data_IF_640365592086
#
_entry.id   IF_640365592086
#
_cell.length_a   1.000
_cell.length_b   1.000
_cell.length_c   1.000
_cell.angle_alpha   90.00
_cell.angle_beta   90.00
_cell.angle_gamma   90.00
#
_symmetry.space_group_name_H-M   'P 1'
#
loop_
_entity.id
_entity.type
_entity.pdbx_description
1 polymer ?
#
# COMPACT_ATOMS: atom_id res chain seq x y z
N UNK A 1 20.13 -2.65 1.54
CA UNK A 1 18.97 -3.01 2.79
C UNK A 1 17.78 -2.51 2.10
N UNK A 2 17.67 -1.73 1.77
CA UNK A 2 16.04 -1.17 0.97
C UNK A 2 14.85 -2.04 1.12
N UNK A 3 15.48 -2.99 -0.05
CA UNK A 3 13.88 -3.81 -0.24
C UNK A 3 13.90 -4.43 0.97
N UNK A 4 14.84 -5.52 1.87
CA UNK A 4 14.52 -5.93 3.05
C UNK A 4 13.70 -5.25 4.18
N UNK A 5 14.19 -3.99 4.40
CA UNK A 5 13.37 -3.23 5.13
C UNK A 5 11.90 -2.55 4.84
N UNK A 6 12.03 -2.57 3.33
CA UNK A 6 10.14 -2.35 2.62
C UNK A 6 9.68 -3.74 3.24
N UNK A 7 10.22 -5.10 2.54
CA UNK A 7 9.66 -6.46 2.70
C UNK A 7 9.35 -6.78 4.54
N UNK A 8 10.07 -5.93 5.51
CA UNK A 8 9.63 -6.01 6.94
C UNK A 8 8.63 -5.35 7.54
N UNK A 9 8.95 -3.73 7.03
CA UNK A 9 7.80 -2.91 7.37
C UNK A 9 6.29 -3.35 6.40
N UNK A 10 6.41 -3.45 5.16
CA UNK A 10 4.98 -3.95 4.87
C UNK A 10 4.45 -5.23 5.24
N UNK A 11 5.19 -6.22 5.46
CA UNK A 11 4.45 -7.80 6.59
C UNK A 11 3.69 -7.41 7.79
N UNK A 12 4.84 -6.25 8.50
CA UNK A 12 4.22 -5.62 9.81
C UNK A 12 3.05 -5.09 9.47
N UNK A 13 2.72 -3.97 8.33
CA UNK A 13 1.87 -3.20 8.20
C UNK A 13 0.22 -3.82 7.96
N UNK A 14 0.79 -5.20 6.93
CA UNK A 14 -0.11 -6.07 6.60
C UNK A 14 -0.82 -6.69 8.16
N UNK A 15 -0.34 -7.07 8.76
CA UNK A 15 -0.32 -8.12 9.93
C UNK A 15 -1.65 -6.79 10.77
N UNK A 16 -1.20 -5.96 10.87
CA UNK A 16 -1.92 -4.67 11.62
C UNK A 16 -2.85 -4.38 10.59
N UNK A 17 -2.71 -3.97 9.39
CA UNK A 17 -4.48 -4.35 8.56
C UNK A 17 -5.25 -4.88 9.18
N UNK A 18 -4.98 -6.62 9.45
CA UNK A 18 -5.90 -7.64 9.13
C UNK A 18 -6.28 -7.45 10.69
N UNK A 19 -5.11 -7.27 11.66
CA UNK A 19 -5.92 -7.55 13.26
C UNK A 19 -6.06 -6.34 13.82
N UNK A 20 -5.62 -4.95 13.46
CA UNK A 20 -6.11 -3.65 14.43
C UNK A 20 -6.98 -2.69 13.16
N UNK A 21 -6.80 -2.55 11.92
CA UNK A 21 -7.26 -1.54 11.32
C UNK A 21 -8.57 -2.27 10.45
N UNK A 22 -8.75 -3.63 10.35
CA UNK A 22 -9.87 -4.30 9.71
C UNK A 22 -11.48 -3.91 9.87
N UNK A 23 -11.49 -4.01 11.57
CA UNK A 23 -12.80 -3.66 12.21
C UNK A 23 -13.20 -1.88 12.06
N UNK A 24 -12.31 -1.38 11.47
CA UNK A 24 -13.06 -0.01 11.41
C UNK A 24 -12.51 0.38 10.22
N UNK A 25 -12.15 -0.36 9.01
CA UNK A 25 -12.45 -0.15 7.35
C UNK A 25 -13.95 -0.51 6.87
N UNK A 26 -14.16 0.00 6.01
CA UNK A 26 -15.16 -0.51 5.04
C UNK A 26 -15.77 -1.90 4.64
N UNK A 27 -14.93 -2.70 5.19
CA UNK A 27 -14.55 -4.47 5.49
C UNK A 27 -16.02 -3.91 6.29
N UNK A 28 -16.21 -3.69 6.88
CA UNK A 28 -17.14 -3.31 8.07
C UNK A 28 -18.55 -2.37 7.21
N UNK A 29 -19.70 -3.11 7.15
CA UNK A 29 -20.86 -1.93 6.47
C UNK A 29 -21.15 -1.30 7.48
N UNK A 30 -22.11 -1.30 8.76
CA UNK A 30 -21.70 -0.07 9.52
C UNK A 30 -20.97 0.83 10.18
N UNK A 31 -21.21 2.17 9.80
CA UNK A 31 -20.37 3.17 10.19
C UNK A 31 -20.50 3.59 11.73
N UNK A 32 -21.61 3.21 12.29
CA UNK A 32 -21.32 3.51 13.61
C UNK A 32 -20.27 2.44 14.40
N UNK A 33 -20.66 0.64 13.97
CA UNK A 33 -19.83 0.22 14.65
C UNK A 33 -18.61 0.62 14.30
N UNK A 34 -17.81 0.86 12.71
CA UNK A 34 -16.55 1.38 12.91
C UNK A 34 -16.34 3.09 14.04
N UNK A 35 -16.77 3.30 14.00
CA UNK A 35 -16.53 4.59 14.76
C UNK A 35 -16.59 4.12 16.19
N UNK A 36 -17.45 3.49 16.49
CA UNK A 36 -17.22 2.74 17.90
C UNK A 36 -15.93 2.13 18.06
N UNK A 37 -15.91 0.86 17.48
CA UNK A 37 -14.23 0.24 17.55
C UNK A 37 -13.02 1.26 17.75
N UNK A 38 -13.05 2.66 16.68
CA UNK A 38 -12.26 3.50 17.11
C UNK A 38 -12.04 4.29 18.18
N UNK A 39 -13.25 4.64 18.81
CA UNK A 39 -13.57 4.97 19.88
C UNK A 39 -12.40 4.17 20.80
N UNK A 40 -13.08 2.94 21.01
CA UNK A 40 -12.45 2.15 21.86
C UNK A 40 -10.82 1.49 21.85
N UNK A 41 -10.47 1.79 20.16
CA UNK A 41 -8.87 1.66 20.67
C UNK A 41 -8.18 2.37 19.33
N UNK A 42 -8.55 3.65 19.91
CA UNK A 42 -7.81 5.42 19.38
C UNK A 42 -6.60 4.83 19.28
N UNK A 43 -5.52 4.45 19.59
CA UNK A 43 -4.39 4.41 20.39
C UNK A 43 -3.90 3.49 19.14
N UNK A 44 -4.71 2.34 19.33
CA UNK A 44 -4.42 1.23 18.16
C UNK A 44 -4.23 1.52 17.04
N UNK A 45 -5.60 2.44 16.41
CA UNK A 45 -6.14 2.64 15.51
C UNK A 45 -4.99 3.99 14.57
N UNK A 46 -4.70 4.69 15.66
CA UNK A 46 -3.40 5.61 15.19
C UNK A 46 -2.44 5.24 14.87
N UNK A 47 -1.98 3.96 15.93
CA UNK A 47 -0.23 3.53 15.69
C UNK A 47 -0.78 2.46 14.32
N UNK A 48 -2.04 1.77 14.09
CA UNK A 48 -2.03 0.82 12.88
C UNK A 48 -1.61 1.54 11.30
N UNK A 49 -2.48 3.11 11.66
CA UNK A 49 -1.81 3.88 10.27
C UNK A 49 -0.66 4.61 10.09
N UNK A 50 0.17 5.06 11.26
CA UNK A 50 1.87 5.32 11.39
C UNK A 50 2.32 4.08 10.78
N UNK A 51 2.27 2.69 10.83
CA UNK A 51 2.95 2.08 10.35
C UNK A 51 2.64 1.35 9.28
N UNK A 52 1.03 2.07 8.51
CA UNK A 52 1.13 2.35 7.17
C UNK A 52 2.00 3.12 6.20
N UNK A 53 2.09 4.62 7.26
CA UNK A 53 2.94 5.34 6.76
C UNK A 53 4.47 5.16 6.51
N UNK A 54 5.13 3.97 7.57
CA UNK A 54 6.24 3.58 7.21
C UNK A 54 6.51 2.35 6.30
N UNK A 55 5.44 1.36 6.45
CA UNK A 55 5.79 0.68 4.70
C UNK A 55 5.86 1.83 3.50
N UNK A 56 4.70 2.57 3.57
CA UNK A 56 5.00 3.35 2.08
C UNK A 56 6.29 4.01 2.05
N UNK A 57 6.73 4.72 3.00
CA UNK A 57 8.31 5.23 3.27
C UNK A 57 9.56 4.68 3.00
N UNK A 58 9.23 3.11 3.12
CA UNK A 58 10.10 2.35 3.20
C UNK A 58 9.73 1.50 1.39
N UNK A 59 8.81 1.87 0.99
CA UNK A 59 8.39 1.24 -0.65
C UNK A 59 9.13 2.08 -1.77
N UNK A 60 9.13 3.93 -1.59
CA UNK A 60 9.33 4.87 -1.95
C UNK A 60 11.39 4.94 -1.56
N UNK A 61 11.34 4.57 -1.01
CA UNK A 61 12.99 3.99 -0.46
C UNK A 61 13.77 2.92 -1.63
N UNK A 62 12.72 1.80 -1.18
CA UNK A 62 12.98 0.56 -2.25
C UNK A 62 12.80 0.84 -3.88
N UNK A 63 11.87 1.63 -4.33
CA UNK A 63 11.71 1.56 -5.41
C UNK A 63 12.81 2.81 -6.38
N UNK A 64 13.63 4.15 -4.94
CA UNK A 64 14.77 4.83 -5.34
C UNK A 64 15.87 3.98 -5.21
N UNK A 65 16.38 2.92 -4.70
CA UNK A 65 17.24 1.70 -4.58
C UNK A 65 17.07 1.45 -5.78
N UNK A 66 15.78 0.56 -6.37
CA UNK A 66 15.97 -0.38 -7.55
C UNK A 66 15.78 0.45 -8.57
N UNK A 67 15.28 1.55 -8.85
CA UNK A 67 15.69 2.45 -9.76
C UNK A 67 17.31 2.76 -10.16
N UNK A 68 17.83 3.41 -9.12
CA UNK A 68 19.85 3.15 -9.33
C UNK A 68 20.47 1.57 -9.60
N UNK A 69 20.24 0.92 -9.53
CA UNK A 69 20.72 -0.22 -9.82
C UNK A 69 20.14 -0.86 -11.31
N UNK A 70 18.75 -0.71 -11.21
CA UNK A 70 18.68 -1.14 -13.15
C UNK A 70 18.63 0.26 -14.19
N UNK A 71 19.07 1.29 -13.78
CA UNK A 71 19.01 2.62 -14.95
C UNK A 71 17.73 3.17 -14.76
N UNK A 72 16.77 2.67 -14.35
CA UNK A 72 15.33 2.77 -14.30
C UNK A 72 14.91 4.38 -14.82
N UNK A 73 13.71 4.87 -15.61
CA UNK A 73 13.50 6.08 -16.02
C UNK A 73 13.14 6.77 -14.17
N UNK A 74 13.53 7.98 -14.15
CA UNK A 74 13.17 9.00 -12.93
C UNK A 74 11.83 9.42 -12.99
N UNK A 75 10.99 9.31 -13.75
CA UNK A 75 9.54 9.58 -13.72
C UNK A 75 9.07 8.23 -13.03
N UNK A 76 9.32 6.92 -12.91
CA UNK A 76 8.82 6.03 -12.07
C UNK A 76 8.71 6.72 -10.44
N UNK A 77 10.01 7.46 -9.51
CA UNK A 77 10.33 7.89 -8.24
C UNK A 77 9.38 9.54 -8.21
N UNK A 78 8.55 9.99 -9.35
CA UNK A 78 8.17 11.21 -9.41
C UNK A 78 6.50 10.55 -9.01
N UNK A 79 6.27 9.60 -9.63
CA UNK A 79 4.97 8.96 -9.94
C UNK A 79 4.16 8.51 -8.03
N UNK A 80 5.81 7.53 -7.81
CA UNK A 80 5.57 7.04 -6.42
C UNK A 80 5.73 8.26 -5.16
N UNK A 81 5.84 9.23 -5.31
CA UNK A 81 6.33 10.50 -4.54
C UNK A 81 4.56 10.98 -4.64
N UNK A 82 4.05 10.97 -5.58
CA UNK A 82 2.21 11.32 -5.61
C UNK A 82 1.76 9.85 -5.07
N UNK A 83 2.05 8.96 -5.40
CA UNK A 83 1.60 8.08 -4.44
C UNK A 83 1.68 8.07 -2.27
N UNK A 84 2.97 8.25 -1.83
CA UNK A 84 3.21 8.50 -0.82
C UNK A 84 2.45 9.99 0.02
N UNK A 85 2.56 11.02 -0.70
CA UNK A 85 1.63 12.17 -0.47
C UNK A 85 0.44 12.24 -0.70
N UNK A 86 -0.21 11.22 -1.09
CA UNK A 86 -1.91 10.67 -1.52
C UNK A 86 -2.06 9.95 -0.05
N UNK A 87 -1.32 8.95 -0.10
CA UNK A 87 -1.58 8.20 1.30
C UNK A 87 -1.34 8.66 2.67
N UNK A 88 -0.17 9.23 2.82
CA UNK A 88 0.35 9.94 4.07
C UNK A 88 -1.10 11.45 4.55
N UNK A 89 -1.44 11.86 3.05
CA UNK A 89 -2.81 13.07 3.67
C UNK A 89 -3.56 12.15 3.90
N UNK A 90 -3.86 11.20 3.41
CA UNK A 90 -5.41 9.68 4.02
C UNK A 90 -5.24 9.65 5.11
N UNK A 91 -3.88 8.87 5.13
CA UNK A 91 -3.57 8.22 6.86
C UNK A 91 -3.59 9.18 7.67
N UNK A 92 -3.15 10.75 7.94
CA UNK A 92 -3.18 11.82 8.82
C UNK A 92 -4.44 12.02 9.11
N UNK A 93 -5.49 12.00 7.94
CA UNK A 93 -7.17 12.64 7.75
C UNK A 93 -7.45 11.82 9.17
N UNK A 94 -7.19 10.15 8.94
CA UNK A 94 -7.76 9.43 9.50
C UNK A 94 -7.46 9.21 11.12
N UNK A 95 -6.01 9.68 11.21
CA UNK A 95 -5.10 9.70 12.50
C UNK A 95 -5.92 10.74 13.15
N UNK A 96 -5.82 11.85 12.57
CA UNK A 96 -6.39 13.18 13.17
C UNK A 96 -7.94 12.95 13.33
N UNK A 97 -8.62 12.75 12.63
CA UNK A 97 -10.58 12.81 12.86
C UNK A 97 -10.71 12.05 14.25
N UNK A 98 -9.89 10.78 14.13
CA UNK A 98 -10.31 9.62 15.53
C UNK A 98 -12.25 9.23 15.44
N UNK A 99 -12.57 8.90 16.26
CA UNK A 99 -14.17 8.69 15.78
C UNK A 99 -14.94 9.57 15.21
N UNK A 100 -15.24 10.55 15.88
CA UNK A 100 -16.06 11.70 16.29
C UNK A 100 -16.15 12.44 13.96
N UNK A 101 -14.75 12.53 13.62
CA UNK A 101 -14.88 13.02 12.35
C UNK A 101 -14.66 12.15 11.23
N UNK A 102 -14.40 10.64 11.49
CA UNK A 102 -14.63 9.57 10.77
C UNK A 102 -15.61 9.27 9.66
N UNK A 103 -16.14 9.92 9.48
CA UNK A 103 -17.88 9.36 8.98
C UNK A 103 -17.68 10.59 7.77
N UNK A 104 -17.00 11.62 8.06
CA UNK A 104 -16.98 12.86 6.68
C UNK A 104 -15.31 12.69 6.42
N UNK A 105 -14.24 12.04 6.84
CA UNK A 105 -12.99 11.98 6.30
C UNK A 105 -13.21 10.70 5.72
N UNK A 106 -13.60 9.55 6.03
CA UNK A 106 -13.30 8.31 5.42
C UNK A 106 -13.09 7.92 4.12
N UNK A 107 -14.53 8.08 3.67
CA UNK A 107 -14.76 8.00 2.25
C UNK A 107 -13.45 8.52 1.13
N UNK A 108 -12.91 10.04 0.87
CA UNK A 108 -11.78 10.09 0.86
C UNK A 108 -10.86 9.77 0.99
N UNK A 109 -10.55 9.57 2.14
CA UNK A 109 -9.22 9.14 3.00
C UNK A 109 -8.96 7.65 2.04
N UNK A 110 -10.19 7.04 1.90
CA UNK A 110 -10.14 5.31 1.47
C UNK A 110 -9.96 5.15 -0.16
N UNK A 111 -10.18 6.26 -0.94
CA UNK A 111 -10.07 6.07 -2.12
C UNK A 111 -8.43 7.18 -2.59
N UNK A 112 -8.20 8.04 -1.89
CA UNK A 112 -6.51 8.54 -1.88
C UNK A 112 -5.82 7.55 -1.72
N UNK A 113 -6.00 6.50 -0.35
CA UNK A 113 -4.97 5.51 -0.45
C UNK A 113 -5.40 3.96 -1.14
N UNK A 114 -6.50 4.19 -1.27
CA UNK A 114 -6.72 2.77 -1.71
C UNK A 114 -6.81 2.78 -3.61
N UNK A 115 -7.09 3.74 -3.98
CA UNK A 115 -7.30 4.27 -5.37
C UNK A 115 -6.06 4.57 -6.03
N UNK A 116 -5.90 5.69 -5.56
CA UNK A 116 -4.51 6.86 -5.95
C UNK A 116 -3.63 6.78 -5.36
N UNK A 117 -3.09 6.34 -4.60
CA UNK A 117 -1.19 5.76 -4.03
C UNK A 117 -1.39 4.50 -4.32
N UNK A 118 -2.09 3.92 -4.08
CA UNK A 118 -1.65 2.22 -4.91
C UNK A 118 -1.54 2.03 -6.08
N UNK A 119 -2.63 3.20 -7.20
CA UNK A 119 -2.38 3.04 -8.25
C UNK A 119 -1.01 3.91 -8.84
N UNK A 120 -0.62 4.55 -8.02
CA UNK A 120 0.04 5.02 -8.57
C UNK A 120 1.70 4.75 -8.02
N UNK A 121 1.69 3.81 -6.98
CA UNK A 121 2.67 2.78 -6.16
C UNK A 121 2.97 1.97 -7.61
N UNK A 122 1.97 1.45 -7.97
CA UNK A 122 1.26 -0.09 -9.18
C UNK A 122 2.21 0.50 -10.60
N UNK A 123 1.72 1.83 -10.83
CA UNK A 123 2.46 2.21 -12.09
C UNK A 123 3.96 2.79 -12.05
N UNK A 124 4.49 3.00 -11.00
CA UNK A 124 6.10 2.98 -10.78
C UNK A 124 6.81 1.51 -10.21
N UNK A 125 6.06 0.71 -9.86
CA UNK A 125 6.60 -0.82 -9.78
C UNK A 125 6.74 -1.23 -11.32
N UNK A 126 5.75 -0.73 -11.85
CA UNK A 126 5.74 -1.71 -13.59
C UNK A 126 6.62 -0.94 -14.31
N UNK A 127 6.99 0.88 -14.23
CA UNK A 127 7.95 1.09 -15.04
C UNK A 127 9.45 0.30 -14.43
N UNK A 128 9.87 0.36 -13.28
CA UNK A 128 10.96 -0.38 -12.68
C UNK A 128 11.18 -1.65 -13.02
N UNK A 129 10.00 -2.73 -13.47
CA UNK A 129 10.33 -3.90 -13.77
C UNK A 129 10.34 -4.19 -15.20
N UNK A 130 9.48 -2.89 -16.17
CA UNK A 130 10.31 -2.97 -17.38
C UNK A 130 11.48 -2.74 -17.44
N UNK A 131 12.61 -1.28 -17.05
CA UNK A 131 13.62 -1.42 -16.77
C UNK A 131 14.60 -2.24 -16.21
N UNK A 132 14.28 -3.37 -15.89
CA UNK A 132 14.32 -4.63 -15.25
C UNK A 132 14.68 -6.14 -16.48
N UNK A 133 16.09 -6.16 -16.43
CA UNK A 133 16.27 -7.86 -17.27
C UNK A 133 15.71 -9.20 -16.77
N UNK A 134 14.64 -9.21 -16.47
CA UNK A 134 13.97 -10.58 -16.11
C UNK A 134 13.86 -11.59 -17.48
N UNK A 135 14.07 -12.76 -16.93
CA UNK A 135 13.87 -13.57 -17.41
C UNK A 135 12.18 -13.88 -17.52
N UNK A 136 11.21 -14.81 -18.53
CA UNK A 136 9.85 -15.08 -18.48
C UNK A 136 9.30 -15.26 -17.23
N UNK A 137 9.64 -15.85 -16.69
CA UNK A 137 9.08 -16.58 -15.15
C UNK A 137 8.86 -15.70 -14.25
N UNK A 138 9.98 -14.57 -13.92
CA UNK A 138 10.09 -13.31 -13.42
C UNK A 138 9.58 -12.29 -13.51
N UNK A 139 9.35 -11.76 -15.29
CA UNK A 139 8.26 -11.26 -15.32
C UNK A 139 6.77 -11.32 -15.58
N UNK A 140 6.42 -12.73 -15.34
CA UNK A 140 5.14 -13.15 -14.91
C UNK A 140 4.59 -13.02 -13.80
N UNK A 141 5.62 -13.56 -12.85
CA UNK A 141 5.37 -13.15 -11.65
C UNK A 141 4.82 -11.83 -10.97
N UNK A 142 5.63 -10.88 -11.92
CA UNK A 142 6.10 -9.41 -11.59
C UNK A 142 4.76 -8.97 -12.43
N UNK A 143 3.79 -9.49 -13.54
CA UNK A 143 2.78 -8.86 -13.84
C UNK A 143 1.64 -9.57 -13.21
N UNK A 144 1.29 -11.16 -12.69
CA UNK A 144 0.62 -11.05 -11.59
C UNK A 144 0.51 -10.26 -10.36
N UNK A 145 2.02 -9.59 -9.69
CA UNK A 145 1.62 -8.87 -8.80
C UNK A 145 1.17 -7.28 -9.32
N UNK A 146 1.68 -6.95 -10.29
CA UNK A 146 0.86 -5.88 -10.48
C UNK A 146 -0.39 -5.81 -10.93
N UNK A 147 -0.94 -7.07 -11.36
CA UNK A 147 -2.17 -7.03 -11.67
C UNK A 147 -3.31 -7.21 -10.49
N UNK A 148 -2.89 -7.60 -9.15
CA UNK A 148 -3.64 -7.27 -7.80
C UNK A 148 -3.17 -5.55 -7.50
N UNK A 149 -2.40 -4.87 -7.83
CA UNK A 149 -2.15 -3.55 -7.36
C UNK A 149 -3.48 -3.21 -7.99
N UNK A 150 -3.64 -3.32 -9.53
CA UNK A 150 -4.54 -2.32 -10.51
C UNK A 150 -5.86 -3.05 -9.74
N UNK A 151 -5.85 -4.04 -9.55
CA UNK A 151 -7.10 -4.53 -8.91
C UNK A 151 -7.72 -3.75 -7.80
N UNK A 152 -6.43 -3.74 -6.57
CA UNK A 152 -6.63 -3.32 -5.48
C UNK A 152 -6.97 -1.33 -5.76
N UNK A 153 -6.69 -0.66 -6.92
CA UNK A 153 -6.88 0.59 -7.34
C UNK A 153 -8.74 0.67 -7.59
N UNK A 154 -9.03 -0.45 -8.47
CA UNK A 154 -9.96 -0.24 -9.49
C UNK A 154 -10.89 -0.71 -8.27
N UNK A 155 -10.93 -1.54 -6.93
CA UNK A 155 -11.75 -2.31 -6.13
C UNK A 155 -11.87 -0.54 -5.02
N UNK A 156 -11.29 0.04 -5.02
CA UNK A 156 -11.21 0.95 -4.12
C UNK A 156 -12.19 2.21 -4.79
N UNK A 157 -11.60 2.53 -6.18
CA UNK A 157 -12.48 3.66 -6.99
C UNK A 157 -14.17 3.38 -7.34
N UNK A 158 -14.30 2.02 -7.14
CA UNK A 158 -15.61 1.85 -7.31
C UNK A 158 -16.65 1.35 -6.13
N UNK A 159 -15.85 1.47 -4.79
CA UNK A 159 -16.19 1.05 -3.82
C UNK A 159 -16.45 -0.64 -3.31
N UNK A 160 -16.19 -1.37 -4.40
CA UNK A 160 -15.70 -2.68 -4.04
C UNK A 160 -14.81 -3.32 -2.90
N UNK A 161 -14.99 -3.59 -1.80
CA UNK A 161 -15.05 -3.63 -0.37
C UNK A 161 -13.87 -4.95 -0.55
N UNK A 162 -14.63 -5.51 -0.94
CA UNK A 162 -13.88 -7.46 -0.42
C UNK A 162 -12.61 -7.35 -2.15
N UNK A 163 -12.90 -6.64 -3.18
CA UNK A 163 -11.82 -6.82 -4.45
C UNK A 163 -10.64 -5.74 -3.67
N UNK A 164 -11.37 -4.93 -3.12
CA UNK A 164 -9.54 -4.00 -2.20
C UNK A 164 -8.86 -5.37 -0.87
N UNK A 165 -9.95 -5.70 -0.56
CA UNK A 165 -9.46 -6.60 0.38
C UNK A 165 -8.40 -7.61 0.05
N UNK A 166 -9.35 -8.62 -1.01
CA UNK A 166 -8.47 -9.85 -1.81
C UNK A 166 -7.32 -9.26 -2.31
N UNK A 167 -7.29 -8.26 -3.10
CA UNK A 167 -6.00 -8.04 -3.86
C UNK A 167 -5.17 -7.00 -3.15
N UNK A 168 -5.15 -6.52 -2.06
CA UNK A 168 -4.50 -6.27 -1.09
C UNK A 168 -3.73 -7.61 0.07
N UNK A 169 -4.22 -8.46 0.15
CA UNK A 169 -4.05 -9.70 0.58
C UNK A 169 -3.04 -10.30 -0.21
N UNK A 170 -3.51 -10.47 -1.65
CA UNK A 170 -2.60 -11.14 -3.25
C UNK A 170 -1.75 -10.07 -3.13
N UNK A 171 -1.50 -8.64 -3.33
CA UNK A 171 -0.42 -7.53 -3.93
C UNK A 171 0.96 -8.27 -2.41
N UNK A 172 0.43 -7.88 -1.30
CA UNK A 172 1.51 -8.40 -0.15
C UNK A 172 1.96 -9.78 -0.18
N UNK A 173 1.59 -10.27 -0.62
CA UNK A 173 1.86 -11.75 -0.42
C UNK A 173 2.74 -12.16 -1.52
N UNK A 174 2.89 -11.40 -2.45
CA UNK A 174 3.59 -11.66 -4.03
C UNK A 174 4.57 -10.55 -3.82
N UNK A 175 4.38 -9.25 -3.38
CA UNK A 175 5.49 -8.26 -3.00
C UNK A 175 6.35 -8.81 -2.42
N UNK A 176 6.44 -8.86 -0.84
CA UNK A 176 7.07 -9.46 0.17
C UNK A 176 8.53 -10.01 -0.62
N UNK A 177 8.28 -11.71 -0.69
CA UNK A 177 8.85 -12.36 -1.29
C UNK A 177 9.86 -11.44 -2.95
N UNK A 178 9.00 -10.64 -3.57
CA UNK A 178 9.76 -9.47 -4.86
C UNK A 178 10.55 -9.08 -3.72
N UNK A 179 10.56 -8.70 -2.96
CA UNK A 179 11.52 -7.57 -2.12
C UNK A 179 12.68 -8.40 -1.51
N UNK A 180 12.49 -9.44 -1.27
CA UNK A 180 13.71 -10.21 -1.02
C UNK A 180 14.33 -10.49 -2.04
N UNK A 181 13.21 -11.46 -3.48
CA UNK A 181 14.05 -11.14 -4.88
C UNK A 181 14.92 -10.12 -5.45
N UNK A 182 14.20 -9.43 -5.10
CA UNK A 182 15.73 -7.26 -5.37
C UNK A 182 16.53 -7.73 -4.94
N UNK A 183 16.30 -7.90 -3.52
CA UNK A 183 17.56 -7.55 -2.39
C UNK A 183 18.97 -8.67 -3.30
N UNK A 184 18.80 -9.84 -3.25
CA UNK A 184 19.17 -11.06 -4.14
C UNK A 184 20.25 -10.66 -5.05
N UNK A 185 19.41 -10.41 -6.24
CA UNK A 185 19.61 -10.38 -7.75
C UNK A 185 20.47 -9.07 -7.95
N UNK A 186 20.20 -8.06 -7.25
CA UNK A 186 20.08 -6.29 -7.86
C UNK A 186 21.51 -6.01 -7.16
N UNK A 187 22.04 -6.93 -5.96
CA UNK A 187 22.92 -6.77 -4.60
C UNK A 187 23.93 -5.65 -5.28
#
# INVERSE_FOLDING_TARGET
>A
MAPLACAAANLVAVIVLALVLAPATPLVADIAERERYIREHLLAWRLGWATWMVAAATLVWCYAWWRRRVGGPHFAITVALVGIASDWSAEIALIVSGADGYAAVAPLAFLMTGAIANGAYTVAGVLLTLATPLTPGWRAYAALMWSAGVSLSFGALFGIHLITALATAELFALFIPWCFWLWRRLR
#
